data_IF_264665363522
#
_entry.id   IF_264665363522
#
_cell.length_a   1.000
_cell.length_b   1.000
_cell.length_c   1.000
_cell.angle_alpha   90.00
_cell.angle_beta   90.00
_cell.angle_gamma   90.00
#
_symmetry.space_group_name_H-M   'P 1'
#
loop_
_entity.id
_entity.type
_entity.pdbx_description
1 polymer ?
#
# COMPACT_ATOMS: atom_id res chain seq x y z
N UNK A 1 -5.47 -22.05 15.84
CA UNK A 1 -4.60 -21.68 15.16
C UNK A 1 -5.10 -21.16 14.28
N UNK A 2 -4.89 -19.70 13.88
CA UNK A 2 -5.60 -18.94 12.78
C UNK A 2 -4.67 -17.71 11.89
N UNK A 3 -4.43 -18.22 10.64
CA UNK A 3 -3.79 -17.20 10.17
C UNK A 3 -3.96 -15.49 10.29
N UNK A 4 -3.26 -14.82 10.18
CA UNK A 4 -2.94 -13.68 10.63
C UNK A 4 -3.12 -12.50 9.19
N UNK A 5 -3.64 -11.23 9.06
CA UNK A 5 -3.28 -10.26 8.01
C UNK A 5 -3.48 -8.90 9.15
N UNK A 6 -2.69 -7.95 8.63
CA UNK A 6 -2.70 -6.57 9.25
C UNK A 6 -2.91 -5.70 8.40
N UNK A 7 -4.58 -5.24 8.04
CA UNK A 7 -4.83 -4.07 6.97
C UNK A 7 -4.52 -3.28 7.68
N UNK A 8 -3.88 -3.06 8.84
CA UNK A 8 -3.43 -1.26 9.44
C UNK A 8 -1.80 -1.06 9.47
N UNK A 9 -1.04 0.26 9.23
CA UNK A 9 0.25 0.59 9.95
C UNK A 9 0.35 -0.09 11.19
N UNK A 10 -0.52 -0.23 12.01
CA UNK A 10 -0.26 -0.44 13.14
C UNK A 10 1.10 -1.78 13.35
N UNK A 11 2.19 -1.94 14.35
CA UNK A 11 3.08 -2.99 14.37
C UNK A 11 2.29 -4.29 14.19
N UNK A 12 1.08 -4.43 15.01
CA UNK A 12 0.53 -5.70 14.66
C UNK A 12 1.92 -6.85 14.95
N UNK A 13 1.65 -7.92 14.13
CA UNK A 13 2.50 -9.48 14.58
C UNK A 13 3.85 -8.69 14.55
N UNK A 14 4.57 -7.84 13.98
CA UNK A 14 5.91 -7.17 13.31
C UNK A 14 6.42 -6.22 14.99
N UNK A 15 5.70 -6.46 15.69
CA UNK A 15 6.03 -6.53 17.29
C UNK A 15 7.17 -7.54 17.81
N UNK A 16 8.36 -6.64 18.00
CA UNK A 16 9.55 -7.76 18.75
C UNK A 16 9.63 -8.94 19.67
N UNK A 17 8.60 -8.71 20.66
CA UNK A 17 8.27 -9.55 21.52
C UNK A 17 7.46 -10.64 20.76
N UNK A 18 6.60 -10.58 19.93
CA UNK A 18 5.98 -11.73 18.68
C UNK A 18 7.12 -12.40 17.71
N UNK A 19 7.94 -11.60 17.72
CA UNK A 19 8.76 -12.38 16.40
C UNK A 19 8.92 -13.68 16.81
N UNK A 20 9.57 -14.36 17.97
CA UNK A 20 9.73 -15.72 18.11
C UNK A 20 8.15 -16.61 18.40
N UNK A 21 7.14 -16.19 18.55
CA UNK A 21 5.88 -16.73 17.98
C UNK A 21 5.39 -16.91 16.90
N UNK A 22 5.65 -15.45 15.77
CA UNK A 22 5.74 -15.67 14.56
C UNK A 22 6.09 -16.83 14.18
N UNK A 23 7.30 -16.75 14.51
CA UNK A 23 8.47 -17.83 13.86
C UNK A 23 7.91 -19.24 13.80
N UNK A 24 7.48 -19.47 15.36
CA UNK A 24 7.32 -20.44 15.75
C UNK A 24 5.80 -21.56 15.41
N UNK A 25 5.03 -20.36 15.12
CA UNK A 25 3.20 -20.66 14.73
C UNK A 25 3.12 -21.71 13.93
N UNK A 26 3.98 -21.65 12.68
CA UNK A 26 3.26 -22.64 11.58
C UNK A 26 2.48 -21.94 10.91
N UNK A 27 2.02 -20.71 10.70
CA UNK A 27 0.68 -20.00 10.50
C UNK A 27 1.34 -18.95 9.48
N UNK A 28 0.45 -18.86 8.25
CA UNK A 28 0.68 -18.06 7.29
C UNK A 28 0.29 -16.69 7.85
N UNK A 29 1.18 -15.46 7.32
CA UNK A 29 0.52 -13.98 7.49
C UNK A 29 0.97 -13.16 6.72
N UNK A 30 0.52 -12.47 6.82
CA UNK A 30 0.64 -11.46 5.75
C UNK A 30 0.12 -9.78 6.27
N UNK A 31 0.96 -8.94 5.15
CA UNK A 31 1.05 -7.58 6.07
C UNK A 31 1.78 -6.34 5.54
N UNK A 32 1.83 -5.04 5.70
CA UNK A 32 1.17 -4.28 6.25
C UNK A 32 0.16 -3.10 5.64
N UNK A 33 -0.68 -2.70 6.50
CA UNK A 33 -1.11 -0.96 5.70
C UNK A 33 -1.82 -1.26 3.94
N UNK A 34 -3.03 -1.65 4.39
CA UNK A 34 -4.25 -1.62 2.83
C UNK A 34 -3.76 -0.21 2.12
N UNK A 35 -3.80 -1.12 0.84
CA UNK A 35 -3.76 0.17 -0.41
C UNK A 35 -5.18 -0.44 -1.11
N UNK A 36 -5.51 1.33 -1.25
CA UNK A 36 -6.96 1.32 -1.70
C UNK A 36 -7.07 2.40 -2.71
N UNK A 37 -6.83 3.61 -2.25
CA UNK A 37 -6.47 4.71 -2.75
C UNK A 37 -5.54 5.73 -3.42
N UNK A 38 -4.89 6.72 -2.97
CA UNK A 38 -4.00 7.26 -3.37
C UNK A 38 -2.62 6.55 -3.57
N UNK A 39 -2.32 5.57 -2.65
CA UNK A 39 -1.17 4.56 -2.95
C UNK A 39 -1.16 3.73 -3.80
N UNK A 40 -2.71 3.23 -4.16
CA UNK A 40 -2.23 2.40 -5.65
C UNK A 40 -2.04 3.06 -6.79
N UNK A 41 -2.77 4.80 -6.51
CA UNK A 41 -2.59 5.21 -8.11
C UNK A 41 -0.55 5.60 -8.38
N UNK A 42 0.11 5.71 -7.16
CA UNK A 42 1.00 5.84 -7.03
C UNK A 42 1.90 4.92 -7.46
N UNK A 43 1.25 3.34 -7.26
CA UNK A 43 2.07 2.44 -7.53
C UNK A 43 2.02 1.88 -9.31
N UNK A 44 0.81 2.34 -9.19
CA UNK A 44 0.96 2.38 -11.15
C UNK A 44 1.82 3.00 -11.90
N UNK A 45 1.64 4.72 -11.34
CA UNK A 45 1.96 6.14 -12.12
C UNK A 45 3.46 6.08 -12.01
N UNK A 46 4.28 5.68 -10.79
CA UNK A 46 5.42 6.05 -10.62
C UNK A 46 6.34 5.05 -11.04
N UNK A 47 5.87 3.48 -11.57
CA UNK A 47 6.69 2.54 -12.27
C UNK A 47 6.57 3.05 -13.84
N UNK A 48 5.47 3.67 -14.15
CA UNK A 48 5.34 3.94 -15.86
C UNK A 48 6.55 5.32 -16.26
N UNK A 49 6.88 6.21 -14.94
CA UNK A 49 7.82 7.27 -15.78
C UNK A 49 8.90 6.72 -15.51
N UNK A 50 9.42 5.64 -14.83
CA UNK A 50 10.73 4.86 -14.94
C UNK A 50 10.65 4.37 -15.43
N UNK A 51 9.99 3.24 -16.41
CA UNK A 51 9.94 2.59 -17.35
C UNK A 51 10.11 3.13 -18.47
N UNK A 52 9.33 4.41 -19.07
CA UNK A 52 9.25 5.09 -19.74
C UNK A 52 10.51 6.41 -20.07
N UNK A 53 11.82 6.04 -19.65
CA UNK A 53 13.00 7.15 -18.85
C UNK A 53 12.12 9.01 -19.04
N UNK A 54 11.26 8.97 -17.65
CA UNK A 54 10.42 9.88 -17.66
C UNK A 54 11.27 10.74 -16.25
N UNK A 55 12.22 11.88 -15.93
CA UNK A 55 12.43 11.97 -14.88
C UNK A 55 11.59 12.71 -13.75
N UNK A 56 11.18 11.97 -12.96
CA UNK A 56 10.29 12.55 -11.84
C UNK A 56 11.28 13.79 -10.88
N UNK A 57 11.29 14.74 -11.05
CA UNK A 57 11.86 16.13 -10.28
C UNK A 57 10.83 16.19 -9.11
N UNK A 58 9.33 16.32 -9.18
CA UNK A 58 8.70 16.38 -7.80
C UNK A 58 7.51 15.74 -8.46
N UNK A 59 6.42 15.30 -7.07
CA UNK A 59 5.68 14.51 -6.82
C UNK A 59 4.92 15.46 -5.47
N UNK A 60 4.24 16.30 -5.42
CA UNK A 60 3.33 17.21 -3.93
C UNK A 60 1.92 15.93 -3.99
N UNK A 61 1.58 15.86 -2.97
CA UNK A 61 -0.27 15.67 -2.58
C UNK A 61 -0.74 15.91 -1.54
N UNK A 62 -1.76 15.61 -1.12
CA UNK A 62 -3.01 16.18 -0.28
C UNK A 62 -4.10 14.92 -0.19
N UNK A 63 -4.64 14.63 1.06
CA UNK A 63 -5.45 13.78 1.21
C UNK A 63 -6.34 14.49 2.14
N UNK A 64 -7.48 14.31 1.92
CA UNK A 64 -8.74 15.01 2.39
C UNK A 64 -9.82 14.28 2.78
N UNK A 65 -10.01 13.53 4.02
CA UNK A 65 -10.78 12.87 4.70
C UNK A 65 -11.42 13.28 5.81
N UNK A 66 -12.63 13.01 6.41
CA UNK A 66 -13.12 12.97 7.77
C UNK A 66 -13.79 11.25 8.56
N UNK A 67 -14.31 11.35 8.95
CA UNK A 67 -14.75 9.87 9.70
C UNK A 67 -13.76 9.29 11.09
N UNK A 68 -13.63 7.99 10.89
CA UNK A 68 -12.42 7.46 12.09
C UNK A 68 -11.22 7.29 11.49
N UNK A 69 -11.15 7.47 10.35
CA UNK A 69 -9.77 7.82 9.45
C UNK A 69 -9.24 9.18 9.91
N UNK A 70 -10.07 10.55 10.39
CA UNK A 70 -9.76 11.70 10.45
C UNK A 70 -9.68 11.71 11.45
N UNK A 71 -10.40 11.31 12.28
CA UNK A 71 -10.14 11.29 13.93
C UNK A 71 -9.30 11.05 14.65
N UNK A 72 -8.46 9.54 13.98
CA UNK A 72 -7.45 8.83 14.20
C UNK A 72 -6.04 10.18 13.94
N UNK A 73 -6.44 11.20 13.17
CA UNK A 73 -5.08 11.98 12.70
C UNK A 73 -5.00 13.41 13.90
N UNK A 74 -6.24 13.22 14.68
CA UNK A 74 -5.91 14.31 16.21
C UNK A 74 -5.04 13.82 16.55
N UNK A 75 -4.51 12.65 17.14
CA UNK A 75 -3.21 12.31 17.60
C UNK A 75 -1.71 13.05 16.24
N UNK A 76 -1.14 13.91 16.97
CA UNK A 76 -0.24 14.85 16.13
C UNK A 76 0.94 13.50 15.86
N UNK A 77 1.00 12.74 17.01
CA UNK A 77 2.34 11.45 16.21
C UNK A 77 1.51 10.14 15.37
N UNK A 78 0.67 9.82 15.19
CA UNK A 78 -0.20 9.44 14.34
C UNK A 78 0.09 9.89 12.86
N UNK A 79 -0.79 11.59 13.23
CA UNK A 79 -0.44 11.87 11.54
C UNK A 79 0.58 12.06 10.91
N UNK A 80 2.20 12.13 12.07
CA UNK A 80 3.20 12.22 11.84
C UNK A 80 3.71 10.67 10.90
N UNK A 81 3.78 9.83 11.22
CA UNK A 81 3.54 8.23 11.27
C UNK A 81 3.51 8.16 9.90
N UNK A 82 1.69 8.56 9.90
CA UNK A 82 1.00 8.54 8.42
C UNK A 82 1.92 9.38 7.48
N UNK A 83 2.38 10.24 7.39
CA UNK A 83 2.67 11.04 6.65
C UNK A 83 4.15 10.52 6.10
N UNK A 84 5.30 10.14 7.28
CA UNK A 84 6.65 9.47 6.62
C UNK A 84 6.35 8.13 6.21
N UNK A 85 5.21 7.80 6.35
CA UNK A 85 4.85 5.92 5.27
C UNK A 85 4.57 6.55 4.17
N UNK A 86 4.16 7.33 3.28
CA UNK A 86 3.19 7.86 2.48
C UNK A 86 4.39 7.70 1.27
N UNK A 87 5.66 8.49 1.47
CA UNK A 87 6.66 9.23 0.94
C UNK A 87 7.33 8.27 0.63
N UNK A 88 7.63 6.83 0.89
CA UNK A 88 8.76 5.68 0.84
C UNK A 88 8.47 5.02 -0.19
N UNK A 89 7.07 4.49 -0.73
CA UNK A 89 6.96 4.06 -2.16
C UNK A 89 7.20 4.93 -3.48
N UNK A 90 7.03 5.98 -3.10
CA UNK A 90 7.84 6.83 -4.59
C UNK A 90 9.50 6.50 -4.10
N UNK A 91 10.13 6.32 -3.33
CA UNK A 91 11.60 6.27 -3.05
C UNK A 91 12.57 5.26 -3.39
N UNK A 92 11.24 3.87 -3.30
CA UNK A 92 11.37 2.70 -3.57
C UNK A 92 10.87 2.17 -5.02
N UNK A 93 10.48 2.48 -5.80
CA UNK A 93 10.14 2.75 -6.87
C UNK A 93 11.38 3.75 -7.62
N UNK A 94 11.43 4.55 -7.31
CA UNK A 94 11.88 6.04 -8.45
C UNK A 94 14.04 5.42 -7.89
N UNK A 95 14.05 5.41 -7.22
CA UNK A 95 15.19 5.00 -6.40
C UNK A 95 16.12 6.50 -5.66
N UNK A 96 15.31 7.70 -6.03
CA UNK A 96 15.31 8.71 -5.71
C UNK A 96 14.17 9.23 -4.86
N UNK A 97 13.76 9.99 -3.56
CA UNK A 97 12.65 10.61 -3.32
C UNK A 97 12.89 12.02 -4.04
N UNK A 98 11.21 12.15 -4.73
CA UNK A 98 11.18 13.35 -5.88
C UNK A 98 11.04 14.78 -4.55
N UNK A 99 11.22 15.82 -5.17
CA UNK A 99 10.73 17.12 -4.40
C UNK A 99 9.20 17.04 -3.86
N UNK A 100 9.23 17.57 -2.91
CA UNK A 100 7.47 18.22 -2.72
C UNK A 100 6.77 17.30 -1.57
N UNK A 101 5.83 17.39 -1.08
CA UNK A 101 5.30 16.75 0.36
C UNK A 101 4.01 16.02 -0.29
N UNK A 102 3.70 15.30 1.27
CA UNK A 102 1.71 14.94 1.14
C UNK A 102 1.62 15.05 2.67
N UNK A 103 0.66 15.88 2.56
CA UNK A 103 -0.45 16.05 3.78
C UNK A 103 -1.25 15.68 3.67
N UNK A 104 -2.05 15.26 5.17
CA UNK A 104 -3.49 14.53 4.87
C UNK A 104 -3.92 15.54 6.03
N UNK A 105 -5.47 15.76 5.77
CA UNK A 105 -6.37 16.72 6.32
C UNK A 105 -7.27 16.33 6.82
N UNK A 106 -7.35 16.45 8.48
CA UNK A 106 -8.94 15.92 8.77
C UNK A 106 -10.23 17.13 8.40
N UNK A 107 -10.82 16.86 7.87
CA UNK A 107 -12.19 17.43 7.13
C UNK A 107 -13.28 16.56 7.53
N UNK A 108 -14.11 17.19 8.94
CA UNK A 108 -15.38 16.23 9.14
C UNK A 108 -16.35 16.00 8.62
N UNK A 109 -16.72 16.88 7.48
CA UNK A 109 -17.73 17.02 6.57
C UNK A 109 -17.16 16.02 5.47
N UNK A 110 -16.61 15.50 4.95
CA UNK A 110 -16.43 14.33 4.27
C UNK A 110 -16.92 12.91 4.66
N UNK A 111 -17.02 12.77 5.87
CA UNK A 111 -17.40 11.65 6.59
C UNK A 111 -16.45 10.02 6.00
N UNK A 112 -17.03 9.02 5.69
CA UNK A 112 -15.90 7.91 5.10
C UNK A 112 -15.20 8.48 3.61
N UNK A 113 -16.07 9.47 2.74
CA UNK A 113 -15.40 9.68 1.86
C UNK A 113 -13.96 10.43 1.38
N UNK A 114 -12.93 10.41 0.52
CA UNK A 114 -11.86 10.73 0.67
C UNK A 114 -11.86 11.38 -0.38
N UNK A 115 -10.95 12.21 -0.31
CA UNK A 115 -10.30 13.39 -2.03
C UNK A 115 -8.84 12.92 -1.42
N UNK A 116 -8.45 12.61 -3.03
CA UNK A 116 -6.83 12.63 -2.58
C UNK A 116 -6.43 13.58 -4.27
N UNK A 117 -5.36 14.25 -4.03
CA UNK A 117 -4.74 15.04 -5.06
C UNK A 117 -3.15 14.68 -5.09
N UNK A 118 -2.86 14.75 -6.61
CA UNK A 118 -0.81 14.98 -6.34
C UNK A 118 -0.87 15.51 -7.92
N UNK A 119 -0.07 15.96 -7.74
CA UNK A 119 0.82 17.10 -8.79
C UNK A 119 2.55 16.69 -9.31
N UNK A 120 2.90 16.03 -10.02
CA UNK A 120 3.84 15.10 -10.50
C UNK A 120 4.56 15.96 -11.59
N UNK A 121 5.09 16.77 -11.21
CA UNK A 121 6.59 17.46 -12.22
C UNK A 121 7.30 16.64 -12.53
N UNK A 122 7.24 16.31 -13.57
CA UNK A 122 8.55 15.64 -14.65
C UNK A 122 8.98 16.03 -15.67
N UNK A 123 10.23 15.47 -16.33
CA UNK A 123 11.25 15.72 -17.64
C UNK A 123 10.29 14.59 -18.58
N UNK A 124 10.48 14.80 -20.03
CA UNK A 124 10.33 14.35 -21.24
C UNK A 124 11.49 14.89 -22.10
N UNK A 125 11.94 14.23 -23.14
CA UNK A 125 12.70 14.12 -24.47
C UNK A 125 13.03 16.03 -24.31
N UNK A 126 14.18 15.79 -24.81
CA UNK A 126 14.85 17.47 -24.57
C UNK A 126 14.75 18.27 -23.28
N UNK A 127 14.38 17.42 -22.21
CA UNK A 127 14.41 18.37 -20.77
C UNK A 127 13.04 19.56 -20.80
N UNK A 128 12.03 18.50 -21.56
CA UNK A 128 10.62 19.72 -21.78
C UNK A 128 9.91 18.77 -20.53
N UNK A 129 9.60 20.26 -19.43
CA UNK A 129 8.81 19.79 -18.74
C UNK A 129 7.59 19.50 -18.77
N UNK A 130 6.58 18.67 -17.86
CA UNK A 130 5.55 18.73 -17.94
C UNK A 130 4.99 17.96 -17.00
N UNK A 131 3.70 18.12 -16.55
CA UNK A 131 3.10 18.31 -15.26
C UNK A 131 1.58 16.92 -15.63
N UNK A 132 2.08 16.18 -14.88
CA UNK A 132 0.77 15.39 -14.37
C UNK A 132 -0.12 15.79 -12.69
N UNK A 133 -1.35 15.52 -13.21
CA UNK A 133 -2.19 16.21 -12.01
C UNK A 133 -3.01 15.14 -12.15
N UNK A 134 -3.34 14.46 -10.80
CA UNK A 134 -4.45 13.45 -10.46
C UNK A 134 -5.72 13.50 -9.46
N UNK A 135 -6.69 13.16 -9.52
CA UNK A 135 -7.84 13.48 -8.26
C UNK A 135 -8.59 12.00 -8.18
N UNK A 136 -8.24 12.01 -7.03
CA UNK A 136 -8.92 10.15 -6.24
C UNK A 136 -10.06 11.03 -5.60
N UNK A 137 -11.32 10.31 -6.25
CA UNK A 137 -12.55 10.46 -5.03
C UNK A 137 -12.95 9.06 -4.99
N UNK A 138 -13.01 9.27 -3.71
CA UNK A 138 -13.93 7.50 -3.54
C UNK A 138 -14.08 7.23 -1.86
N UNK A 139 -14.75 6.36 -1.54
CA UNK A 139 -15.22 5.79 -0.26
C UNK A 139 -14.40 5.15 0.30
N UNK A 140 -13.06 5.34 1.35
CA UNK A 140 -11.85 4.08 1.69
C UNK A 140 -12.53 3.00 2.33
N UNK A 141 -13.52 2.94 3.04
CA UNK A 141 -14.36 1.51 3.45
C UNK A 141 -14.83 0.96 1.90
N UNK A 142 -15.59 1.30 1.25
CA UNK A 142 -16.56 0.60 -0.05
C UNK A 142 -15.04 -0.13 -0.60
N UNK A 143 -13.52 0.59 -0.48
CA UNK A 143 -12.70 -0.11 -1.52
C UNK A 143 -11.96 -1.15 -0.86
N UNK A 144 -12.00 -0.66 0.83
CA UNK A 144 -10.94 -1.49 1.49
C UNK A 144 -11.84 -2.88 1.81
N UNK A 145 -13.18 -2.88 2.06
CA UNK A 145 -14.29 -3.91 2.67
C UNK A 145 -13.66 -5.40 1.80
N UNK A 146 -13.90 -5.19 0.30
CA UNK A 146 -13.36 -6.67 -0.64
C UNK A 146 -12.26 -7.38 -0.43
N UNK A 147 -11.24 -6.55 -0.42
CA UNK A 147 -9.69 -6.68 0.15
C UNK A 147 -9.49 -7.22 1.09
N UNK A 148 -10.38 -7.08 2.18
CA UNK A 148 -10.37 -8.32 3.50
C UNK A 148 -11.04 -9.31 3.01
N UNK A 149 -11.79 -9.12 2.30
CA UNK A 149 -12.61 -10.80 1.84
C UNK A 149 -11.72 -11.45 1.17
N UNK A 150 -10.96 -10.67 0.17
CA UNK A 150 -9.73 -11.18 -0.37
C UNK A 150 -8.63 -12.31 -0.17
N UNK A 151 -7.76 -11.39 1.12
CA UNK A 151 -7.40 -11.62 2.15
C UNK A 151 -7.54 -12.56 2.96
N UNK A 152 -8.92 -12.37 3.67
CA UNK A 152 -9.10 -13.94 4.61
C UNK A 152 -9.62 -14.87 3.71
N UNK A 153 -9.72 -14.94 2.80
CA UNK A 153 -10.18 -16.47 1.64
C UNK A 153 -8.23 -16.49 1.42
N UNK A 154 -7.75 -16.22 0.84
CA UNK A 154 -5.97 -16.44 0.26
C UNK A 154 -5.42 -17.01 1.26
N UNK A 155 -5.56 -16.16 2.40
CA UNK A 155 -4.65 -16.74 3.71
C UNK A 155 -4.97 -18.12 3.85
N UNK A 156 -6.67 -18.40 4.05
CA UNK A 156 -6.61 -19.43 5.11
C UNK A 156 -6.86 -20.73 3.50
N UNK A 157 -7.05 -20.35 2.32
CA UNK A 157 -6.34 -21.67 1.76
C UNK A 157 -5.16 -21.79 1.66
N UNK A 158 -4.35 -20.80 1.94
CA UNK A 158 -2.66 -21.01 2.20
C UNK A 158 -2.38 -21.51 2.94
N UNK A 159 -2.78 -21.46 4.73
CA UNK A 159 -2.77 -22.97 5.68
C UNK A 159 -3.69 -23.96 5.57
N UNK A 160 -4.21 -23.69 4.51
CA UNK A 160 -4.93 -25.28 4.34
C UNK A 160 -4.19 -25.82 3.58
N UNK A 161 -3.20 -25.42 2.42
CA UNK A 161 -1.89 -26.03 1.70
C UNK A 161 -1.04 -26.01 2.27
N UNK A 162 -0.99 -26.00 3.85
CA UNK A 162 0.08 -26.32 4.68
C UNK A 162 1.70 -25.25 5.01
N UNK A 163 1.18 -23.94 3.93
CA UNK A 163 1.96 -23.09 4.12
C UNK A 163 2.13 -22.09 5.30
N UNK A 164 3.42 -21.76 5.56
CA UNK A 164 3.78 -20.93 7.43
C UNK A 164 4.64 -19.24 6.84
N UNK A 165 4.51 -18.85 7.87
CA UNK A 165 5.51 -17.31 7.70
C UNK A 165 5.02 -16.64 6.77
N UNK A 166 5.82 -15.63 6.37
CA UNK A 166 5.29 -14.10 5.72
C UNK A 166 4.82 -14.89 4.34
N UNK A 167 4.28 -13.77 3.85
CA UNK A 167 3.33 -13.85 2.65
C UNK A 167 3.73 -12.94 1.21
N UNK A 168 4.98 -12.71 1.09
CA UNK A 168 5.32 -11.54 0.21
C UNK A 168 4.52 -11.28 -1.53
N UNK A 169 3.73 -12.63 -1.54
CA UNK A 169 2.99 -12.62 -2.99
C UNK A 169 1.75 -11.85 -3.20
N UNK A 170 1.34 -11.56 -1.57
CA UNK A 170 0.46 -10.70 -1.42
C UNK A 170 0.55 -9.02 -1.16
N UNK A 171 1.60 -8.50 -1.34
CA UNK A 171 1.78 -7.32 -1.70
C UNK A 171 1.15 -6.02 -2.42
N UNK A 172 0.57 -7.00 -3.49
CA UNK A 172 -0.67 -6.55 -4.22
C UNK A 172 -1.39 -5.41 -3.12
N UNK A 173 -1.82 -6.04 -1.87
CA UNK A 173 -3.11 -5.14 -1.46
C UNK A 173 -2.74 -4.48 -0.12
N UNK A 174 -1.14 -4.33 -0.02
CA UNK A 174 -0.21 -3.59 1.11
C UNK A 174 0.04 -2.86 0.59
N UNK A 175 0.85 -1.72 1.53
CA UNK A 175 1.26 -0.37 1.44
C UNK A 175 2.77 -0.55 1.58
N UNK A 176 3.45 -1.21 2.43
CA UNK A 176 4.41 -2.00 3.49
C UNK A 176 4.54 -3.65 3.77
N UNK A 177 4.41 -4.17 2.55
CA UNK A 177 4.15 -5.55 2.16
C UNK A 177 5.03 -6.34 2.78
N UNK A 178 4.82 -7.20 3.57
CA UNK A 178 6.05 -8.39 4.27
C UNK A 178 7.02 -8.94 3.11
N UNK A 179 8.31 -9.00 3.22
CA UNK A 179 9.35 -9.53 2.90
C UNK A 179 9.60 -8.50 1.75
N UNK A 180 10.87 -8.59 1.19
CA UNK A 180 11.47 -7.86 -0.38
C UNK A 180 10.45 -8.27 -1.06
N UNK A 181 9.29 -7.02 -1.56
CA UNK A 181 8.95 -7.12 -2.66
C UNK A 181 8.87 -5.82 -3.71
N UNK A 182 8.58 -5.66 -4.89
CA UNK A 182 8.56 -4.37 -5.73
C UNK A 182 7.05 -3.92 -5.25
N UNK A 183 7.64 -2.43 -5.59
CA UNK A 183 6.67 -1.43 -5.11
C UNK A 183 5.60 -1.39 -6.23
N UNK A 184 5.99 -2.11 -8.06
CA UNK A 184 5.11 -2.06 -8.57
C UNK A 184 3.51 -2.51 -8.76
N UNK A 185 2.75 -2.08 -8.69
CA UNK A 185 1.22 -2.51 -8.89
C UNK A 185 1.11 -3.95 -10.29
N UNK A 186 1.65 -3.44 -11.33
CA UNK A 186 1.94 -5.02 -12.31
C UNK A 186 2.99 -6.27 -12.38
N UNK A 187 3.88 -5.77 -10.98
CA UNK A 187 4.45 -7.02 -10.77
C UNK A 187 4.42 -7.44 -9.46
N UNK A 188 3.50 -6.69 -8.88
CA UNK A 188 3.01 -7.69 -7.92
C UNK A 188 1.81 -8.09 -8.12
N UNK A 189 0.82 -8.06 -9.00
CA UNK A 189 -0.03 -8.29 -9.22
C UNK A 189 0.07 -9.75 -9.98
N UNK A 190 1.24 -9.59 -11.13
CA UNK A 190 1.70 -10.85 -11.57
C UNK A 190 2.02 -11.93 -10.64
N UNK A 191 2.75 -11.88 -9.32
CA UNK A 191 2.77 -12.22 -8.12
C UNK A 191 2.19 -13.33 -7.66
N UNK A 192 1.09 -12.35 -7.29
CA UNK A 192 -0.09 -12.45 -6.57
C UNK A 192 -0.81 -13.59 -7.76
N UNK A 193 -0.92 -13.48 -8.71
CA UNK A 193 -1.46 -14.83 -10.15
C UNK A 193 -0.84 -15.65 -9.57
N UNK A 194 0.52 -15.71 -9.72
CA UNK A 194 1.16 -17.17 -9.77
C UNK A 194 1.47 -17.74 -8.17
N UNK A 195 0.92 -16.98 -7.24
CA UNK A 195 0.81 -17.36 -5.86
C UNK A 195 -0.68 -17.96 -5.73
N UNK A 196 -1.64 -17.46 -6.47
CA UNK A 196 -3.31 -18.43 -6.47
C UNK A 196 -3.11 -19.59 -7.82
N UNK A 197 -2.07 -19.67 -8.61
CA UNK A 197 -2.18 -20.93 -9.46
C UNK A 197 -1.44 -21.86 -8.35
N UNK A 198 -0.35 -21.64 -7.23
CA UNK A 198 0.00 -22.69 -6.76
C UNK A 198 -0.45 -22.60 -5.52
N UNK A 199 -1.68 -22.11 -5.89
CA UNK A 199 -2.65 -22.38 -4.20
C UNK A 199 -3.72 -23.42 -4.50
N UNK A 200 -3.82 -23.39 -6.27
CA UNK A 200 -5.08 -24.43 -7.03
C UNK A 200 -4.70 -25.74 -6.60
N UNK A 201 -3.79 -26.22 -6.79
CA UNK A 201 -2.58 -27.48 -6.38
C UNK A 201 -2.82 -28.44 -8.27
N UNK A 202 -2.48 -29.42 -8.36
CA UNK A 202 -2.88 -30.31 -9.17
C UNK A 202 -4.19 -30.56 -8.86
N UNK A 203 -5.24 -30.03 -9.95
CA UNK A 203 -6.43 -30.48 -9.95
C UNK A 203 -7.27 -32.29 -10.29
#
# INVERSE_FOLDING_TARGET
DCPYVNFTPSTGLHHPALAPVAASSGLPYAGRDGKTGQTLLRAVLAPMFLQRALAVRAWSGTNLLGGGDGAALADPAAAAAKNAGKERVLTDVLGTAPEGEVHIDDVPALGDWKTAWDHIAFDGFLGSRMVLQTIWQGCDSALAAPLVLDLARIVARAADTGLTGPRPELGFYFKDPDGHTSAALGEQYAALLSFADRLRGER
#
